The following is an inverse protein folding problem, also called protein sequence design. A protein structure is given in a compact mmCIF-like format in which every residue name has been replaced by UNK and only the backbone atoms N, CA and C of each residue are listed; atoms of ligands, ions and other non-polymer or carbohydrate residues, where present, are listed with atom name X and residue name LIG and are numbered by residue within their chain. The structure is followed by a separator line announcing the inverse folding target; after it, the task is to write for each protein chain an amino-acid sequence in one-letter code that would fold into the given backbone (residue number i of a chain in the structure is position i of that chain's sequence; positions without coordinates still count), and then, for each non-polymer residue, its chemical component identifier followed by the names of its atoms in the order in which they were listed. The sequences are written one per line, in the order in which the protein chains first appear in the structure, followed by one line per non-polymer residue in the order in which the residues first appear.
data_IF_519952015193
#
_entry.id   IF_519952015193
#
_cell.length_a   1.000
_cell.length_b   1.000
_cell.length_c   1.000
_cell.angle_alpha   90.00
_cell.angle_beta   90.00
_cell.angle_gamma   90.00
#
_symmetry.space_group_name_H-M   'P 1'
#
loop_
_entity.id
_entity.type
_entity.pdbx_description
1 polymer ?
#
# COMPACT_ATOMS: atom_id res chain seq x y z
N UNK A 1 -10.52 22.06 17.56
CA UNK A 1 -9.38 21.57 17.41
C UNK A 1 -8.82 21.16 16.29
N UNK A 2 -8.12 22.01 15.10
CA UNK A 2 -7.89 21.41 14.16
C UNK A 2 -6.19 20.43 14.20
N UNK A 3 -6.78 19.13 13.39
CA UNK A 3 -5.45 18.54 13.55
C UNK A 3 -4.91 18.82 13.20
N UNK A 4 -3.12 18.37 14.13
CA UNK A 4 -2.08 18.92 13.49
C UNK A 4 -1.60 17.77 11.83
N UNK A 5 -1.53 19.00 11.22
CA UNK A 5 -1.27 18.17 9.57
C UNK A 5 0.45 18.24 9.99
N UNK A 6 0.36 17.30 10.30
CA UNK A 6 2.25 16.65 10.34
C UNK A 6 2.68 16.47 8.83
N UNK A 7 3.78 17.28 8.38
CA UNK A 7 4.37 16.87 6.98
C UNK A 7 5.11 15.37 6.93
N UNK A 8 4.90 15.01 5.41
CA UNK A 8 5.27 13.76 5.42
C UNK A 8 4.29 12.78 5.40
N UNK A 9 3.71 12.92 3.92
CA UNK A 9 2.41 11.76 3.74
C UNK A 9 2.48 10.63 3.76
N UNK A 10 2.77 9.70 4.94
CA UNK A 10 3.26 8.45 4.83
C UNK A 10 1.23 8.05 5.57
N UNK A 11 0.92 7.55 4.29
CA UNK A 11 -0.34 7.08 4.41
C UNK A 11 -0.56 6.07 5.77
N UNK A 12 -1.89 6.51 6.64
CA UNK A 12 -1.88 5.66 7.74
C UNK A 12 -2.09 4.42 8.01
N UNK A 13 -1.32 3.96 7.10
CA UNK A 13 -2.33 2.25 6.39
C UNK A 13 -0.74 1.84 5.23
N UNK A 14 0.01 2.71 5.10
CA UNK A 14 1.37 2.41 4.17
C UNK A 14 2.00 1.40 4.34
N UNK A 15 1.96 0.02 3.92
CA UNK A 15 2.76 -1.03 4.31
C UNK A 15 4.08 -1.42 4.76
N UNK A 16 4.81 -1.71 5.51
CA UNK A 16 5.87 -1.13 6.41
C UNK A 16 7.01 -2.01 5.78
N UNK A 17 6.68 -3.12 5.31
CA UNK A 17 7.37 -4.05 4.67
C UNK A 17 6.77 -4.20 3.41
N UNK A 18 7.78 -5.02 2.51
CA UNK A 18 7.80 -4.96 1.26
C UNK A 18 8.04 -6.78 0.27
N UNK A 19 6.59 -6.71 -0.02
CA UNK A 19 7.01 -8.32 -0.60
C UNK A 19 7.50 -9.28 0.32
N UNK A 20 6.89 -10.71 0.15
CA UNK A 20 7.76 -11.83 0.12
C UNK A 20 9.23 -11.96 -0.71
N UNK A 21 10.62 -11.97 -0.36
CA UNK A 21 11.67 -11.96 -0.66
C UNK A 21 12.55 -13.42 -0.33
N UNK A 22 12.63 -14.61 -1.23
CA UNK A 22 13.75 -15.48 -0.71
C UNK A 22 14.69 -14.90 -0.67
N UNK A 23 15.50 -15.71 -0.02
CA UNK A 23 16.41 -15.06 0.77
C UNK A 23 17.52 -16.26 -0.06
N UNK A 24 18.37 -15.31 -1.13
CA UNK A 24 19.73 -16.72 -1.59
C UNK A 24 20.44 -16.77 -1.01
N UNK A 25 21.05 -16.19 -0.40
CA UNK A 25 22.19 -16.64 0.16
C UNK A 25 22.25 -16.14 2.01
N UNK A 26 22.81 -16.40 2.91
CA UNK A 26 23.51 -15.97 4.22
C UNK A 26 24.92 -15.45 4.34
N UNK A 27 24.88 -14.18 4.28
CA UNK A 27 26.38 -13.68 4.03
C UNK A 27 26.89 -13.44 5.47
N UNK A 28 26.86 -13.13 6.65
CA UNK A 28 26.94 -12.99 7.83
C UNK A 28 25.89 -13.44 9.07
N UNK A 29 26.33 -13.52 10.32
CA UNK A 29 24.93 -13.92 11.37
C UNK A 29 24.07 -12.40 10.89
N UNK A 30 24.27 -11.46 10.70
CA UNK A 30 23.34 -10.67 10.64
C UNK A 30 23.04 -9.65 8.87
N UNK A 31 23.71 -10.15 8.17
CA UNK A 31 23.46 -10.09 6.82
C UNK A 31 22.97 -11.03 5.68
N UNK A 32 22.09 -11.06 4.86
CA UNK A 32 21.51 -11.84 4.07
C UNK A 32 21.09 -11.55 2.98
N UNK A 33 21.22 -11.77 1.69
CA UNK A 33 20.90 -11.63 0.00
C UNK A 33 19.71 -12.09 -0.13
N UNK A 34 19.12 -11.00 -0.67
CA UNK A 34 17.62 -11.48 -1.03
C UNK A 34 17.49 -11.79 -2.59
N UNK A 35 16.62 -12.34 -3.50
CA UNK A 35 16.18 -12.55 -4.47
C UNK A 35 15.32 -11.38 -4.61
N UNK A 36 15.98 -10.13 -5.18
CA UNK A 36 15.17 -8.97 -5.42
C UNK A 36 14.88 -9.29 -7.14
N UNK A 37 13.65 -9.26 -7.64
CA UNK A 37 13.40 -8.80 -8.96
C UNK A 37 13.77 -7.60 -9.71
N UNK A 38 13.83 -7.94 -11.05
CA UNK A 38 14.59 -6.97 -11.82
C UNK A 38 14.13 -5.46 -11.86
N UNK A 39 12.94 -5.04 -10.96
CA UNK A 39 12.22 -3.56 -10.99
C UNK A 39 13.35 -2.85 -9.93
N UNK A 40 13.93 -3.81 -9.15
CA UNK A 40 14.52 -3.09 -7.57
C UNK A 40 16.23 -2.96 -7.72
N UNK A 41 16.65 -3.93 -9.03
CA UNK A 41 18.07 -3.98 -9.46
C UNK A 41 19.05 -2.73 -8.96
N UNK A 42 18.25 -1.55 -8.94
CA UNK A 42 19.13 -0.45 -8.46
C UNK A 42 18.86 -0.37 -6.66
N UNK A 43 18.54 -1.60 -6.06
CA UNK A 43 18.27 -1.55 -4.44
C UNK A 43 19.43 -2.89 -4.38
N UNK A 44 20.29 -2.62 -3.44
CA UNK A 44 21.41 -3.21 -2.95
C UNK A 44 20.60 -4.89 -2.51
N UNK A 45 20.72 -5.91 -2.97
CA UNK A 45 20.07 -7.33 -2.41
C UNK A 45 20.88 -7.71 -0.96
N UNK A 46 21.57 -7.27 -0.46
CA UNK A 46 22.36 -7.33 0.62
C UNK A 46 21.50 -6.64 1.78
N UNK A 47 21.04 -7.20 2.83
CA UNK A 47 20.36 -6.34 4.09
C UNK A 47 20.47 -6.91 5.33
N UNK A 48 20.57 -5.98 6.23
CA UNK A 48 20.89 -6.23 7.55
C UNK A 48 19.62 -7.18 7.87
N UNK A 49 19.76 -7.91 9.00
CA UNK A 49 18.42 -8.74 9.54
C UNK A 49 17.54 -7.81 10.41
N UNK A 50 17.34 -6.42 10.64
CA UNK A 50 16.90 -5.79 11.52
C UNK A 50 15.59 -5.20 10.40
N UNK A 51 16.06 -5.63 8.91
CA UNK A 51 15.38 -4.77 8.29
C UNK A 51 14.14 -5.53 7.47
N UNK A 52 14.50 -7.08 7.60
CA UNK A 52 14.25 -8.33 7.55
C UNK A 52 12.78 -8.48 8.58
N UNK A 53 11.77 -8.98 8.07
CA UNK A 53 10.67 -9.73 8.79
C UNK A 53 10.32 -11.14 8.12
N UNK A 54 10.25 -12.13 8.63
CA UNK A 54 9.92 -13.12 8.64
C UNK A 54 8.56 -14.01 8.23
N UNK A 55 8.44 -14.17 6.71
CA UNK A 55 7.22 -14.08 6.45
C UNK A 55 6.26 -15.30 6.93
N UNK A 56 5.14 -14.91 7.27
CA UNK A 56 4.52 -16.30 8.20
C UNK A 56 2.92 -16.38 7.41
N UNK A 57 2.97 -17.47 7.15
CA UNK A 57 1.84 -17.92 6.20
C UNK A 57 2.72 -18.42 4.85
N UNK A 58 1.69 -18.67 3.39
CA UNK A 58 1.82 -19.14 2.45
C UNK A 58 2.68 -17.89 1.43
N UNK A 59 4.12 -18.30 1.04
CA UNK A 59 4.03 -16.81 -0.03
C UNK A 59 3.93 -16.85 -1.15
N UNK A 60 2.85 -17.92 -1.70
CA UNK A 60 2.22 -17.98 -3.05
C UNK A 60 0.78 -17.01 -3.06
N UNK A 61 0.04 -17.12 -1.65
CA UNK A 61 -0.18 -16.34 -1.14
C UNK A 61 -0.42 -14.47 -1.52
N UNK A 62 1.06 -14.09 -0.98
CA UNK A 62 0.97 -12.93 -0.79
C UNK A 62 1.19 -12.37 -2.17
N UNK A 63 0.38 -11.37 -3.04
CA UNK A 63 0.69 -10.74 -4.44
C UNK A 63 1.82 -10.46 -4.47
N UNK A 64 2.62 -10.98 -6.06
CA UNK A 64 4.22 -9.95 -6.17
C UNK A 64 3.66 -9.03 -6.08
N UNK A 65 4.87 -8.19 -5.93
CA UNK A 65 4.87 -6.77 -5.57
C UNK A 65 5.03 -6.72 -7.09
N UNK A 66 3.85 -6.66 -7.97
CA UNK A 66 4.14 -6.17 -9.49
C UNK A 66 4.01 -4.57 -9.39
N UNK A 67 4.84 -3.98 -9.73
CA UNK A 67 5.51 -2.64 -10.35
C UNK A 67 5.13 -1.85 -8.73
N UNK A 68 6.23 -2.15 -7.67
CA UNK A 68 6.78 -0.89 -6.73
C UNK A 68 7.73 0.50 -7.58
N UNK A 69 7.41 1.50 -8.10
CA UNK A 69 7.73 2.74 -8.30
C UNK A 69 8.55 3.14 -7.59
N UNK A 70 9.31 2.47 -7.01
CA UNK A 70 10.62 3.26 -6.11
C UNK A 70 10.91 4.28 -6.71
N UNK A 71 10.33 5.69 -6.47
CA UNK A 71 10.98 6.62 -6.99
C UNK A 71 12.62 6.88 -6.16
N UNK A 72 13.25 7.75 -6.52
CA UNK A 72 14.77 8.08 -6.72
C UNK A 72 14.97 7.98 -5.08
N UNK A 73 14.39 8.75 -4.30
CA UNK A 73 13.94 8.76 -2.85
C UNK A 73 13.63 7.50 -2.00
N UNK A 74 13.40 6.38 -2.28
CA UNK A 74 13.23 5.06 -1.61
C UNK A 74 11.39 5.77 -1.26
N UNK A 75 10.44 5.98 -1.93
CA UNK A 75 9.67 6.11 -1.90
C UNK A 75 8.86 5.41 -2.28
N UNK A 76 7.65 4.84 -2.37
CA UNK A 76 6.96 3.89 -3.08
C UNK A 76 5.40 4.54 -3.05
N UNK A 77 4.60 4.99 -3.87
CA UNK A 77 3.57 5.56 -4.12
C UNK A 77 2.24 4.52 -4.45
N UNK A 78 1.45 4.08 -3.36
CA UNK A 78 0.37 3.34 -3.19
C UNK A 78 -0.78 4.24 -4.50
N UNK A 79 -0.95 3.69 -5.54
CA UNK A 79 -2.12 4.03 -6.97
C UNK A 79 -3.66 3.04 -6.18
N UNK A 80 -4.60 3.51 -5.96
CA UNK A 80 -5.61 2.92 -5.75
C UNK A 80 -6.42 2.53 -6.94
N UNK A 81 -6.43 1.39 -7.07
CA UNK A 81 -6.94 0.40 -8.08
C UNK A 81 -8.45 0.65 -8.10
N UNK A 82 -9.46 0.41 -7.34
CA UNK A 82 -10.58 0.50 -7.19
C UNK A 82 -11.22 0.49 -5.93
N UNK A 83 -12.89 0.89 -6.16
CA UNK A 83 -13.53 1.52 -5.16
C UNK A 83 -14.20 -0.01 -5.03
N UNK A 84 -14.64 -0.56 -3.89
CA UNK A 84 -14.91 -1.55 -3.70
C UNK A 84 -16.35 -1.77 -2.85
N UNK A 85 -16.67 -0.76 -2.13
CA UNK A 85 -17.69 -0.38 -1.36
C UNK A 85 -17.60 1.12 -1.00
N UNK A 86 -18.74 1.53 -0.49
CA UNK A 86 -19.08 2.69 0.25
C UNK A 86 -20.39 2.64 1.30
N UNK A 87 -19.71 3.45 2.04
CA UNK A 87 -20.71 3.43 3.78
C UNK A 87 -21.11 4.93 3.60
N UNK A 88 -22.22 5.21 4.73
CA UNK A 88 -22.39 5.96 5.06
C UNK A 88 -22.44 6.34 6.59
N UNK A 89 -21.40 6.68 7.31
CA UNK A 89 -21.06 7.06 8.89
C UNK A 89 -22.33 7.84 9.71
N UNK A 90 -23.40 7.67 9.79
CA UNK A 90 -23.68 8.73 10.83
C UNK A 90 -23.04 9.19 12.11
N UNK A 91 -22.41 10.70 12.05
CA UNK A 91 -21.77 10.40 13.60
C UNK A 91 -23.11 11.91 14.35
N UNK A 92 -22.68 11.83 15.61
CA UNK A 92 -23.44 12.66 16.35
C UNK A 92 -23.68 14.31 15.62
N UNK A 93 -23.25 14.70 14.38
CA UNK A 93 -23.30 15.94 13.89
C UNK A 93 -23.38 16.13 13.17
N UNK A 94 -22.60 15.41 11.81
CA UNK A 94 -22.88 14.95 10.61
C UNK A 94 -22.88 13.67 10.33
N UNK A 95 -23.14 13.41 8.70
CA UNK A 95 -22.76 12.08 7.91
C UNK A 95 -21.84 12.05 6.86
N UNK A 96 -20.57 11.47 7.81
CA UNK A 96 -19.68 11.25 6.39
C UNK A 96 -19.86 9.83 5.84
N UNK A 97 -19.32 10.22 4.26
CA UNK A 97 -19.34 9.26 3.29
C UNK A 97 -18.23 8.87 3.10
N UNK A 98 -17.88 7.70 3.63
CA UNK A 98 -16.47 6.77 3.24
C UNK A 98 -16.39 5.36 2.37
N UNK A 99 -15.67 5.82 1.26
CA UNK A 99 -15.46 4.61 0.58
C UNK A 99 -14.57 3.49 1.05
N UNK A 100 -14.74 2.08 0.20
CA UNK A 100 -13.23 0.94 0.74
C UNK A 100 -12.47 1.04 -0.52
N UNK A 101 -11.71 1.50 -0.42
CA UNK A 101 -10.29 1.61 -1.62
C UNK A 101 -9.74 0.20 -1.73
N UNK A 102 -9.19 -0.66 -2.67
CA UNK A 102 -8.49 -0.91 -3.12
C UNK A 102 -6.96 -0.72 -3.34
N UNK A 103 -5.96 -0.49 -2.76
CA UNK A 103 -4.79 -0.08 -3.65
C UNK A 103 -3.82 -1.72 -4.02
N UNK A 104 -3.10 -1.24 -5.13
CA UNK A 104 -2.99 -2.09 -6.31
C UNK A 104 -2.13 -2.91 -5.37
N UNK A 105 -1.25 -2.73 -4.43
CA UNK A 105 -0.30 -3.91 -3.83
C UNK A 105 -0.69 -4.04 -2.50
N UNK A 106 -2.12 -4.07 -2.83
CA UNK A 106 -2.54 -4.73 -1.28
C UNK A 106 -3.92 -5.67 -0.83
N UNK A 107 -3.87 -7.10 -0.58
CA UNK A 107 -5.21 -7.41 -0.61
C UNK A 107 -6.43 -7.21 -0.34
N UNK A 108 -7.76 -7.15 -1.48
CA UNK A 108 -9.17 -7.24 -0.74
C UNK A 108 -9.46 -7.32 0.60
N UNK A 109 -8.49 -7.62 1.69
CA UNK A 109 -9.18 -7.95 2.63
C UNK A 109 -8.65 -7.04 3.63
N UNK A 110 -6.96 -5.74 3.07
CA UNK A 110 -6.35 -4.94 3.49
C UNK A 110 -6.81 -3.84 2.96
N UNK A 111 -7.83 -3.32 2.12
CA UNK A 111 -8.76 -2.14 1.39
C UNK A 111 -9.06 -1.71 2.53
N UNK A 112 -9.02 -0.34 2.55
CA UNK A 112 -9.23 0.83 3.49
C UNK A 112 -10.61 1.60 3.58
N UNK A 113 -10.94 1.99 4.21
CA UNK A 113 -11.98 3.19 4.56
C UNK A 113 -11.25 4.73 4.67
N UNK A 114 -11.86 5.12 3.51
CA UNK A 114 -11.13 6.54 3.05
C UNK A 114 -12.45 7.93 2.86
N UNK A 115 -12.30 8.71 3.35
CA UNK A 115 -13.37 9.87 2.98
C UNK A 115 -13.48 10.14 1.29
N UNK A 116 -15.22 9.95 0.80
CA UNK A 116 -15.32 9.78 -0.58
C UNK A 116 -14.19 11.50 -0.84
N UNK A 117 -15.38 12.40 -0.03
CA UNK A 117 -14.80 13.72 -0.86
C UNK A 117 -13.10 14.51 -1.05
N UNK A 118 -12.38 13.39 -0.28
CA UNK A 118 -10.83 13.54 -0.62
C UNK A 118 -10.41 12.20 -1.17
N UNK A 119 -10.78 11.32 -1.93
CA UNK A 119 -10.80 10.43 -3.07
C UNK A 119 -11.37 11.24 -4.27
N UNK A 120 -12.83 11.97 -4.10
CA UNK A 120 -12.98 12.51 -5.36
C UNK A 120 -12.03 13.69 -5.96
N UNK A 121 -11.63 14.63 -4.92
CA UNK A 121 -10.17 14.90 -5.30
C UNK A 121 -9.02 14.63 -5.57
N UNK A 122 -8.86 13.73 -5.28
CA UNK A 122 -7.28 12.86 -5.85
C UNK A 122 -7.33 12.50 -6.69
N UNK A 123 -8.35 11.26 -7.11
CA UNK A 123 -8.55 10.45 -7.49
C UNK A 123 -10.06 10.67 -8.36
N UNK A 124 -9.97 11.35 -8.84
CA UNK A 124 -11.32 11.69 -9.88
C UNK A 124 -11.91 10.66 -10.71
N UNK A 125 -10.94 10.38 -11.43
CA UNK A 125 -10.92 8.85 -12.36
C UNK A 125 -11.47 7.18 -11.64
N UNK A 126 -11.83 7.43 -10.20
CA UNK A 126 -12.23 6.26 -9.25
C UNK A 126 -13.50 6.06 -9.65
N UNK A 127 -13.87 7.44 -9.97
CA UNK A 127 -15.29 7.45 -9.56
C UNK A 127 -16.39 8.12 -10.74
N UNK A 128 -15.76 8.26 -12.16
CA UNK A 128 -16.36 8.45 -13.57
C UNK A 128 -17.03 7.34 -14.27
N UNK A 129 -16.84 5.99 -13.64
CA UNK A 129 -17.29 4.35 -13.50
C UNK A 129 -18.61 4.49 -13.08
N UNK A 130 -19.16 5.09 -11.85
CA UNK A 130 -20.46 5.03 -11.97
C UNK A 130 -21.93 6.12 -12.15
N UNK A 131 -21.59 6.02 -14.09
CA UNK A 131 -22.18 6.78 -14.51
C UNK A 131 -23.06 6.07 -15.72
N UNK A 132 -23.18 5.02 -16.06
CA UNK A 132 -23.92 3.81 -16.49
C UNK A 132 -24.42 3.12 -16.46
N UNK A 133 -25.51 2.75 -15.38
CA UNK A 133 -26.28 2.05 -15.30
C UNK A 133 -28.02 2.81 -15.50
N UNK A 134 -29.16 2.09 -16.45
CA UNK A 134 -29.89 2.84 -16.58
C UNK A 134 -31.13 2.31 -16.07
#
# INVERSE_FOLDING_TARGET
MKGVMRFGKKWKLSPRYIGPYRIAKRISNVAYELELPQELATVHSVFHISMLKKCIGDPSLIPPTESIRIKDKLCYEEIPVQILDRQVRRLRTKDLVSVKVLWGNQFVEEATWEVEEDMKKRYPHLFEFEGNAD
#
